data_IF_087416278953
#
_entry.id   IF_087416278953
#
_cell.length_a   1.000
_cell.length_b   1.000
_cell.length_c   1.000
_cell.angle_alpha   90.00
_cell.angle_beta   90.00
_cell.angle_gamma   90.00
#
_symmetry.space_group_name_H-M   'P 1'
#
loop_
_entity.id
_entity.type
_entity.pdbx_description
1 polymer ?
#
# COMPACT_ATOMS: atom_id res chain seq x y z
N UNK A 1 -11.01 -18.53 29.65
CA UNK A 1 -10.67 -18.60 28.20
C UNK A 1 -9.56 -17.57 28.01
N UNK A 2 -8.29 -17.82 27.40
CA UNK A 2 -6.80 -17.16 26.96
C UNK A 2 -7.02 -17.13 25.39
N UNK A 3 -6.21 -16.19 25.00
CA UNK A 3 -5.78 -16.22 23.44
C UNK A 3 -3.93 -16.68 23.44
N UNK A 4 -4.29 -16.86 21.98
CA UNK A 4 -2.48 -17.22 21.59
C UNK A 4 -2.20 -16.43 20.42
N UNK A 5 -1.54 -15.25 20.11
CA UNK A 5 -1.37 -14.75 18.58
C UNK A 5 0.19 -15.43 18.38
N UNK A 6 0.16 -15.31 17.29
CA UNK A 6 1.58 -15.94 16.65
C UNK A 6 2.33 -14.22 15.89
N UNK A 7 2.82 -13.61 16.41
CA UNK A 7 3.52 -12.47 15.42
C UNK A 7 5.01 -13.16 14.79
N UNK A 8 4.46 -12.19 13.69
CA UNK A 8 5.65 -12.81 12.79
C UNK A 8 6.92 -12.06 13.07
N UNK A 9 7.97 -11.94 12.65
CA UNK A 9 9.24 -11.83 13.21
C UNK A 9 10.00 -10.31 12.58
N UNK A 10 8.54 -9.42 12.39
CA UNK A 10 8.22 -7.70 12.73
C UNK A 10 8.27 -7.22 13.78
N UNK A 11 9.07 -7.49 14.76
CA UNK A 11 7.95 -6.96 15.87
C UNK A 11 7.69 -5.36 16.08
N UNK A 12 8.20 -4.97 15.23
CA UNK A 12 7.83 -3.34 15.44
C UNK A 12 6.91 -2.79 14.73
N UNK A 13 6.35 -3.64 13.43
CA UNK A 13 5.40 -3.61 12.63
C UNK A 13 3.81 -4.70 13.12
N UNK A 14 4.69 -5.65 13.45
CA UNK A 14 3.52 -6.45 14.11
C UNK A 14 2.29 -5.91 15.73
N UNK A 15 3.23 -4.67 16.05
CA UNK A 15 2.48 -3.80 17.26
C UNK A 15 1.26 -3.52 16.96
N UNK A 16 0.67 -3.49 15.69
CA UNK A 16 -0.31 -2.84 15.10
C UNK A 16 -1.61 -3.53 15.22
N UNK A 17 -1.27 -4.89 14.73
CA UNK A 17 -2.13 -6.25 15.04
C UNK A 17 -1.93 -7.06 16.14
N UNK A 18 -1.16 -6.56 17.03
CA UNK A 18 -1.18 -7.12 18.28
C UNK A 18 -2.34 -5.97 19.16
N UNK A 19 -2.26 -4.53 19.16
CA UNK A 19 -2.48 -3.56 19.41
C UNK A 19 -4.10 -3.79 19.38
N UNK A 20 -4.76 -4.06 18.49
CA UNK A 20 -6.14 -4.04 17.96
C UNK A 20 -6.55 -6.12 18.28
N UNK A 21 -5.88 -7.04 18.72
CA UNK A 21 -5.94 -7.64 19.43
C UNK A 21 -6.08 -7.38 20.70
N UNK A 22 -5.60 -7.48 21.22
CA UNK A 22 -5.82 -6.66 22.29
C UNK A 22 -6.37 -5.49 22.88
N UNK A 23 -7.07 -4.95 22.55
CA UNK A 23 -8.27 -4.45 22.65
C UNK A 23 -9.41 -4.94 21.94
N UNK A 24 -9.61 -5.85 21.53
CA UNK A 24 -10.26 -6.91 20.73
C UNK A 24 -10.94 -7.16 22.39
N UNK A 25 -9.96 -8.62 22.73
CA UNK A 25 -9.75 -9.08 24.43
C UNK A 25 -10.00 -8.39 25.20
N UNK A 26 -9.78 -7.00 25.33
CA UNK A 26 -9.97 -6.15 26.30
C UNK A 26 -11.72 -5.63 26.46
N UNK A 27 -12.25 -5.37 25.36
CA UNK A 27 -13.62 -5.43 25.43
C UNK A 27 -14.01 -5.42 24.14
N UNK A 28 -14.94 -6.67 23.90
CA UNK A 28 -15.70 -6.73 22.67
C UNK A 28 -16.18 -6.29 22.06
N UNK A 29 -17.06 -5.59 22.82
CA UNK A 29 -18.50 -5.55 22.66
C UNK A 29 -17.93 -3.70 22.09
N UNK A 30 -16.97 -2.82 22.76
CA UNK A 30 -16.83 -1.84 22.27
C UNK A 30 -15.67 -1.95 21.56
N UNK A 31 -15.20 -2.77 21.13
CA UNK A 31 -13.96 -3.30 20.07
C UNK A 31 -15.08 -3.15 18.70
N UNK A 32 -16.16 -4.03 18.84
CA UNK A 32 -17.18 -4.47 17.55
C UNK A 32 -17.64 -2.70 17.16
N UNK A 33 -17.67 -2.00 17.94
CA UNK A 33 -18.63 -0.61 17.32
C UNK A 33 -17.76 0.42 17.23
N UNK A 34 -16.31 0.38 17.55
CA UNK A 34 -15.48 1.47 17.20
C UNK A 34 -13.98 0.94 16.51
N UNK A 35 -13.79 -0.26 16.00
CA UNK A 35 -13.10 -0.81 15.42
C UNK A 35 -11.98 0.14 14.36
N UNK A 36 -12.69 1.19 13.73
CA UNK A 36 -11.62 2.26 13.06
C UNK A 36 -11.02 2.81 14.05
N UNK A 37 -11.87 3.14 14.67
CA UNK A 37 -11.18 4.25 15.64
C UNK A 37 -10.04 3.90 16.35
N UNK A 38 -9.74 2.56 17.26
CA UNK A 38 -9.13 2.12 17.71
C UNK A 38 -7.84 1.81 17.10
N UNK A 39 -8.10 1.25 15.42
CA UNK A 39 -7.59 1.34 14.25
C UNK A 39 -6.61 2.35 14.25
N UNK A 40 -7.10 3.83 14.05
CA UNK A 40 -6.16 5.02 13.93
C UNK A 40 -5.31 5.22 15.31
N UNK A 41 -6.14 4.92 16.54
CA UNK A 41 -5.86 5.46 18.05
C UNK A 41 -4.30 4.51 18.05
N UNK A 42 -4.21 3.26 17.38
CA UNK A 42 -3.56 2.55 17.85
C UNK A 42 -1.68 3.38 17.15
N UNK A 43 -1.67 3.99 15.80
CA UNK A 43 -0.64 4.49 15.35
C UNK A 43 -0.24 5.66 16.11
N UNK A 44 -1.24 6.82 17.22
CA UNK A 44 -0.76 7.62 17.37
C UNK A 44 -0.68 7.18 18.87
N UNK A 45 -0.62 6.56 19.49
CA UNK A 45 -0.09 5.59 20.18
C UNK A 45 1.27 5.16 19.98
N UNK A 46 1.43 4.23 18.95
CA UNK A 46 2.82 3.42 18.54
C UNK A 46 3.83 4.67 18.56
N UNK A 47 3.50 5.83 17.66
CA UNK A 47 4.44 6.46 16.39
C UNK A 47 4.13 7.77 16.59
N UNK A 48 3.34 8.29 17.46
CA UNK A 48 2.87 9.95 17.71
C UNK A 48 3.68 10.94 17.10
N UNK A 49 4.56 10.73 17.01
CA UNK A 49 5.46 12.05 15.49
C UNK A 49 5.51 11.90 14.48
N UNK A 50 5.15 10.84 13.92
CA UNK A 50 5.08 10.26 12.47
C UNK A 50 3.41 9.39 12.36
N UNK A 51 2.34 9.68 12.85
CA UNK A 51 1.36 8.69 13.47
C UNK A 51 0.56 8.65 11.72
N UNK A 52 -0.13 10.20 11.16
CA UNK A 52 -0.09 10.35 10.57
C UNK A 52 0.38 9.76 8.87
N UNK A 53 1.36 9.89 9.11
CA UNK A 53 2.04 9.14 7.26
C UNK A 53 1.98 7.79 8.08
N UNK A 54 2.16 7.17 8.62
CA UNK A 54 2.06 5.87 9.16
C UNK A 54 0.90 5.09 8.81
N UNK A 55 -0.19 6.14 9.32
CA UNK A 55 -1.87 5.31 9.19
C UNK A 55 -1.62 5.22 7.72
N UNK A 56 -1.12 6.65 7.04
CA UNK A 56 -1.69 6.53 5.63
C UNK A 56 -0.71 5.37 4.77
N UNK A 57 0.65 5.12 5.03
CA UNK A 57 0.90 4.25 4.83
C UNK A 57 0.65 2.90 4.93
N UNK A 58 -0.23 2.33 6.31
CA UNK A 58 -1.12 1.45 6.30
C UNK A 58 -2.42 0.88 5.50
N UNK A 59 -2.79 2.14 5.77
CA UNK A 59 -4.48 1.99 4.82
C UNK A 59 -4.06 1.98 3.36
N UNK A 60 -2.85 2.38 3.01
CA UNK A 60 -2.45 1.74 1.07
C UNK A 60 -2.23 0.47 1.13
N UNK A 61 -1.54 -0.63 2.54
CA UNK A 61 -1.35 -2.00 2.67
C UNK A 61 -1.94 -2.57 3.08
N UNK A 62 -2.89 -2.19 3.87
CA UNK A 62 -3.38 -3.02 5.20
C UNK A 62 -3.87 -4.68 4.30
N UNK A 63 -3.99 -4.64 3.09
CA UNK A 63 -4.38 -6.08 2.86
C UNK A 63 -3.46 -6.83 2.49
N UNK A 64 -3.54 -8.19 2.78
CA UNK A 64 -2.75 -9.13 2.28
C UNK A 64 -3.12 -10.12 0.98
N UNK A 65 -2.97 -9.97 0.17
CA UNK A 65 -3.39 -10.29 -0.84
C UNK A 65 -3.35 -11.90 -1.51
N UNK A 66 -3.57 -12.73 -1.08
CA UNK A 66 -3.55 -14.59 -1.99
C UNK A 66 -2.58 -15.16 -1.27
N UNK A 67 -2.82 -15.12 0.63
CA UNK A 67 -2.52 -16.58 0.94
C UNK A 67 -3.64 -17.10 0.64
N UNK A 68 -3.21 -18.16 0.25
CA UNK A 68 -4.81 -19.14 0.12
C UNK A 68 -5.10 -20.02 1.42
N UNK A 69 -4.72 -19.24 2.55
CA UNK A 69 -4.92 -19.04 4.04
C UNK A 69 -5.72 -18.43 4.73
N UNK A 70 -5.87 -17.46 3.96
CA UNK A 70 -6.68 -15.72 4.31
C UNK A 70 -8.17 -15.92 3.78
N UNK A 71 -9.03 -15.99 4.68
CA UNK A 71 -10.42 -16.53 4.64
C UNK A 71 -11.00 -15.52 3.55
N UNK A 72 -11.93 -16.58 2.44
CA UNK A 72 -12.63 -15.70 1.63
C UNK A 72 -13.08 -14.62 1.91
N UNK A 73 -12.75 -13.18 1.17
CA UNK A 73 -13.68 -12.09 1.85
C UNK A 73 -12.62 -10.98 2.21
N UNK A 74 -11.30 -11.26 2.13
CA UNK A 74 -10.71 -9.90 2.36
C UNK A 74 -10.00 -9.64 0.87
N UNK A 75 -10.79 -8.15 0.22
CA UNK A 75 -10.61 -7.51 -1.08
C UNK A 75 -9.15 -6.55 -0.31
N UNK A 76 -8.50 -6.56 -1.61
CA UNK A 76 -7.11 -5.68 -1.21
C UNK A 76 -7.46 -4.72 -1.84
N UNK A 77 -6.95 -3.40 -0.86
CA UNK A 77 -7.10 -2.36 -0.60
C UNK A 77 -8.39 -1.43 -0.70
N UNK A 78 -8.97 -1.97 0.10
CA UNK A 78 -10.61 -1.54 0.41
C UNK A 78 -10.58 0.18 0.27
N UNK A 79 -9.15 1.02 1.50
CA UNK A 79 -9.35 1.82 1.02
C UNK A 79 -9.77 2.91 -0.81
N UNK A 80 -9.03 2.57 -1.61
CA UNK A 80 -9.20 3.22 -2.70
C UNK A 80 -10.13 2.00 -4.31
N UNK A 81 -10.39 0.90 -3.44
CA UNK A 81 -11.51 -0.17 -3.96
C UNK A 81 -12.55 0.62 -4.72
N UNK A 82 -13.05 1.59 -4.30
CA UNK A 82 -14.70 2.32 -5.31
C UNK A 82 -13.61 3.16 -6.42
N UNK A 83 -12.89 4.19 -5.92
CA UNK A 83 -12.23 4.96 -6.56
C UNK A 83 -11.38 3.77 -7.73
N UNK A 84 -10.56 3.22 -7.56
CA UNK A 84 -10.23 2.70 -8.94
C UNK A 84 -11.02 1.52 -9.90
N UNK A 85 -12.26 1.42 -9.03
CA UNK A 85 -13.50 0.10 -9.72
C UNK A 85 -14.07 1.31 -10.74
N UNK A 86 -13.91 2.81 -10.36
CA UNK A 86 -14.97 3.66 -10.93
C UNK A 86 -14.17 4.15 -12.18
N UNK A 87 -12.57 4.41 -12.27
CA UNK A 87 -12.01 4.79 -13.16
C UNK A 87 -11.87 3.66 -13.75
N UNK A 88 -11.40 2.06 -13.68
CA UNK A 88 -11.46 0.61 -14.64
C UNK A 88 -12.67 0.87 -15.73
N UNK A 89 -13.98 0.96 -14.90
CA UNK A 89 -15.38 1.27 -15.73
C UNK A 89 -15.43 2.16 -17.12
N UNK A 90 -15.09 3.39 -16.17
CA UNK A 90 -14.52 4.40 -16.77
C UNK A 90 -13.35 4.28 -18.41
N UNK A 91 -12.81 3.34 -18.09
CA UNK A 91 -11.79 3.40 -18.83
C UNK A 91 -12.27 1.89 -19.81
N UNK A 92 -12.78 1.07 -19.69
CA UNK A 92 -13.82 -0.06 -20.15
C UNK A 92 -14.44 0.55 -21.34
N UNK A 93 -15.05 1.33 -20.75
CA UNK A 93 -16.46 2.16 -21.39
C UNK A 93 -16.19 3.48 -22.22
N UNK A 94 -14.92 3.62 -22.56
CA UNK A 94 -14.54 4.63 -23.06
C UNK A 94 -15.01 5.94 -22.79
N UNK A 95 -15.35 6.01 -21.22
CA UNK A 95 -15.95 7.39 -20.60
C UNK A 95 -14.61 7.80 -20.03
N UNK A 96 -13.38 7.86 -19.68
CA UNK A 96 -12.79 8.25 -18.90
C UNK A 96 -11.99 9.42 -19.71
N UNK A 97 -12.14 10.53 -18.89
CA UNK A 97 -11.65 11.77 -18.75
C UNK A 97 -10.63 12.05 -17.70
N UNK A 98 -9.90 13.23 -17.61
CA UNK A 98 -8.73 13.73 -16.75
C UNK A 98 -9.18 14.49 -15.80
N UNK A 99 -10.62 14.82 -15.76
CA UNK A 99 -11.19 15.95 -15.15
C UNK A 99 -12.11 15.11 -14.41
N UNK A 100 -12.22 13.86 -14.19
CA UNK A 100 -13.08 12.83 -12.95
C UNK A 100 -12.92 13.08 -11.99
N UNK A 101 -13.67 12.89 -10.66
CA UNK A 101 -13.65 12.88 -9.69
C UNK A 101 -12.35 12.50 -9.17
N UNK A 102 -12.41 11.05 -9.28
CA UNK A 102 -11.76 9.52 -8.72
C UNK A 102 -10.67 9.85 -9.51
N UNK A 103 -10.43 10.68 -10.77
CA UNK A 103 -8.71 10.53 -11.61
C UNK A 103 -7.71 11.97 -10.23
N UNK A 104 -8.70 13.03 -9.83
CA UNK A 104 -8.09 14.06 -8.86
C UNK A 104 -7.72 13.13 -7.63
N UNK A 105 -8.74 12.64 -7.08
CA UNK A 105 -8.80 11.44 -5.69
C UNK A 105 -7.33 10.79 -5.66
N UNK A 106 -7.47 9.82 -6.69
CA UNK A 106 -6.22 8.95 -7.21
C UNK A 106 -5.11 9.63 -7.00
N UNK A 107 -4.82 10.81 -7.55
CA UNK A 107 -3.67 11.56 -8.17
C UNK A 107 -3.58 12.20 -6.75
N UNK A 108 -4.42 12.64 -5.73
CA UNK A 108 -4.00 13.53 -4.71
C UNK A 108 -3.60 12.25 -3.39
N UNK A 109 -4.24 11.10 -3.50
CA UNK A 109 -3.70 9.92 -2.74
C UNK A 109 -2.18 9.38 -3.27
N UNK A 110 -1.67 9.40 -4.50
CA UNK A 110 -0.25 9.08 -4.87
C UNK A 110 0.28 10.35 -4.31
N UNK A 111 0.46 11.49 -4.39
CA UNK A 111 0.87 12.41 -3.79
C UNK A 111 1.51 12.15 -2.45
N UNK A 112 0.00 11.76 -2.04
CA UNK A 112 -0.07 11.83 -0.16
C UNK A 112 0.81 10.67 0.46
N UNK A 113 0.48 9.48 -0.50
CA UNK A 113 1.55 7.92 -0.17
C UNK A 113 2.89 8.57 -0.13
N UNK A 114 3.40 8.80 -1.60
CA UNK A 114 4.44 8.89 -1.49
C UNK A 114 5.60 10.39 -0.33
N UNK A 115 4.56 10.95 -0.01
CA UNK A 115 4.82 12.08 1.03
C UNK A 115 4.91 11.45 2.76
N UNK A 116 4.07 10.80 2.74
CA UNK A 116 3.58 9.92 4.21
C UNK A 116 5.16 8.95 4.13
N UNK A 117 5.54 8.52 3.16
CA UNK A 117 6.50 7.40 3.06
C UNK A 117 8.31 8.19 3.09
N UNK A 118 7.97 9.68 2.46
CA UNK A 118 9.06 10.35 3.12
C UNK A 118 9.12 11.14 4.64
N UNK A 119 8.09 11.50 4.91
CA UNK A 119 7.86 11.85 6.38
C UNK A 119 8.24 10.53 7.43
N UNK A 120 7.73 9.41 6.73
CA UNK A 120 7.98 8.40 7.99
C UNK A 120 9.61 7.82 8.09
N UNK A 121 10.02 7.85 6.68
CA UNK A 121 11.36 7.72 6.57
C UNK A 121 12.82 8.80 6.89
N UNK A 122 12.14 9.98 7.68
CA UNK A 122 13.09 11.08 7.95
C UNK A 122 12.50 11.24 9.10
N UNK A 123 11.13 11.16 10.09
CA UNK A 123 10.95 11.90 11.45
C UNK A 123 10.24 10.65 12.40
N UNK A 124 10.47 9.25 11.77
CA UNK A 124 10.11 8.20 12.42
C UNK A 124 11.11 8.18 13.55
N UNK A 125 11.22 7.95 14.83
CA UNK A 125 12.57 7.92 15.91
C UNK A 125 12.74 6.57 16.07
N UNK A 126 11.61 5.49 15.87
CA UNK A 126 11.74 4.03 15.51
C UNK A 126 12.43 3.39 15.02
N UNK A 127 13.74 3.64 14.77
CA UNK A 127 14.74 3.17 14.04
C UNK A 127 14.87 1.75 13.58
N UNK A 128 14.57 0.57 14.65
CA UNK A 128 14.15 -0.66 14.83
C UNK A 128 12.43 -0.51 13.32
N UNK A 129 11.67 0.33 13.37
CA UNK A 129 10.46 0.18 12.76
C UNK A 129 11.09 0.75 11.22
N UNK A 130 11.27 1.51 11.32
CA UNK A 130 11.87 2.30 10.31
C UNK A 130 13.39 1.05 8.95
N UNK A 131 13.75 0.21 10.31
CA UNK A 131 14.65 -0.78 9.50
C UNK A 131 13.57 -1.67 8.90
N UNK A 132 13.10 -2.66 9.94
CA UNK A 132 11.86 -3.52 9.44
C UNK A 132 11.30 -3.46 8.23
N UNK A 133 10.56 -1.74 7.72
CA UNK A 133 9.84 -1.58 6.54
C UNK A 133 10.80 -0.87 5.47
N UNK A 134 12.40 -0.40 5.95
CA UNK A 134 13.17 -0.26 4.66
C UNK A 134 14.08 -1.29 4.29
N UNK A 135 14.56 -2.09 4.95
CA UNK A 135 15.53 -2.87 5.17
C UNK A 135 15.26 -4.42 5.52
N UNK A 136 14.15 -5.23 5.54
CA UNK A 136 13.56 -6.13 6.85
C UNK A 136 14.86 -7.15 6.27
N UNK A 137 16.12 -7.27 6.63
CA UNK A 137 16.97 -8.30 6.57
C UNK A 137 18.21 -8.02 6.98
N UNK A 138 18.39 -6.38 7.14
CA UNK A 138 19.66 -6.17 7.24
C UNK A 138 20.72 -6.10 6.35
N UNK A 139 20.24 -5.83 5.21
CA UNK A 139 21.04 -6.31 3.84
C UNK A 139 21.76 -5.19 3.54
N UNK A 140 23.16 -4.69 2.73
CA UNK A 140 23.65 -3.78 2.23
C UNK A 140 23.22 -3.35 1.46
N UNK A 141 22.85 -2.20 0.72
CA UNK A 141 21.50 -1.87 -0.29
C UNK A 141 20.18 -2.28 -0.15
N UNK A 142 19.88 -2.84 0.88
CA UNK A 142 18.80 -3.77 1.11
C UNK A 142 17.53 -2.53 0.57
N UNK A 143 16.05 -3.37 0.37
CA UNK A 143 15.10 -3.12 0.24
C UNK A 143 13.88 -3.41 0.76
N UNK A 144 12.67 -2.70 1.09
CA UNK A 144 11.89 -2.79 1.81
C UNK A 144 10.54 -2.79 1.36
N UNK A 145 9.79 -2.97 2.50
CA UNK A 145 8.10 -2.16 2.00
C UNK A 145 7.70 -1.66 1.42
N UNK A 146 8.32 -0.15 1.81
CA UNK A 146 8.21 1.19 1.48
C UNK A 146 8.77 1.72 0.17
N UNK A 147 9.87 1.20 0.02
CA UNK A 147 10.32 0.98 -1.74
C UNK A 147 9.66 0.28 -2.25
N UNK A 148 8.69 -0.56 -2.17
CA UNK A 148 7.93 -1.55 -3.13
C UNK A 148 6.78 -1.00 -3.37
N UNK A 149 5.98 -0.34 -1.95
CA UNK A 149 5.13 0.51 -2.05
C UNK A 149 5.19 2.25 -3.19
N UNK A 150 6.57 2.87 -3.17
CA UNK A 150 6.40 3.59 -4.04
C UNK A 150 6.96 3.30 -5.64
N UNK A 151 7.46 1.90 -5.71
CA UNK A 151 7.53 1.10 -7.28
C UNK A 151 6.14 1.20 -7.77
N UNK A 152 4.71 0.56 -6.48
CA UNK A 152 3.48 0.47 -7.14
C UNK A 152 3.23 1.97 -6.95
N UNK A 153 2.93 3.30 -6.56
CA UNK A 153 2.49 4.17 -6.63
C UNK A 153 3.17 5.17 -7.58
N UNK A 154 4.29 4.96 -8.40
CA UNK A 154 4.93 5.71 -9.36
C UNK A 154 4.33 4.97 -10.99
N UNK A 155 4.12 3.62 -10.51
CA UNK A 155 3.62 2.89 -11.45
C UNK A 155 2.02 3.09 -12.02
N UNK A 156 1.43 3.52 -11.05
CA UNK A 156 0.05 3.74 -10.93
C UNK A 156 -0.07 5.32 -11.42
N UNK A 157 0.90 6.39 -11.22
CA UNK A 157 1.02 7.65 -11.62
C UNK A 157 0.99 7.40 -13.28
N UNK A 158 2.18 6.84 -13.47
CA UNK A 158 2.71 6.29 -15.53
C UNK A 158 0.97 5.82 -16.01
N UNK A 159 0.94 4.77 -15.40
CA UNK A 159 -0.45 4.34 -16.06
C UNK A 159 -1.62 5.48 -16.33
N UNK A 160 -1.76 5.81 -15.23
CA UNK A 160 -2.86 7.11 -15.17
C UNK A 160 -2.38 8.58 -16.35
N UNK A 161 -0.77 8.81 -16.33
CA UNK A 161 -0.80 9.75 -17.31
C UNK A 161 -1.01 9.36 -18.58
N UNK A 162 -0.89 7.67 -19.03
CA UNK A 162 -1.06 7.26 -20.41
C UNK A 162 -2.27 7.36 -20.50
N UNK A 163 -2.88 6.81 -19.66
CA UNK A 163 -4.71 7.17 -19.55
C UNK A 163 -5.65 8.23 -20.21
N UNK A 164 -4.55 9.68 -19.27
CA UNK A 164 -4.96 10.69 -19.66
C UNK A 164 -4.40 11.26 -20.59
N UNK A 165 -3.39 11.02 -21.63
CA UNK A 165 -2.78 11.46 -23.07
C UNK A 165 -3.66 10.53 -23.93
N UNK A 166 -4.15 9.30 -23.69
CA UNK A 166 -4.98 8.48 -24.62
C UNK A 166 -7.11 8.99 -24.60
N UNK A 167 -7.01 9.89 -23.67
CA UNK A 167 -8.64 10.54 -23.92
C UNK A 167 -8.33 11.94 -24.10
N UNK A 168 -7.36 11.94 -24.70
CA UNK A 168 -7.18 13.47 -25.83
C UNK A 168 -7.90 13.48 -27.11
N UNK A 169 -8.50 14.53 -27.49
CA UNK A 169 -8.89 14.58 -28.74
C UNK A 169 -7.75 14.01 -29.91
N UNK A 170 -6.92 14.14 -29.88
CA UNK A 170 -5.12 14.07 -30.70
C UNK A 170 -4.32 13.55 -29.67
N UNK A 171 -4.56 12.41 -29.02
CA UNK A 171 -3.22 11.43 -28.17
C UNK A 171 -1.89 11.25 -29.12
N UNK A 172 -0.86 11.70 -28.36
CA UNK A 172 0.43 11.04 -28.60
C UNK A 172 0.58 9.84 -28.07
N UNK A 173 1.22 9.43 -28.93
CA UNK A 173 1.26 7.95 -28.75
C UNK A 173 2.52 7.57 -28.25
N UNK A 174 3.79 8.56 -29.12
CA UNK A 174 4.92 8.14 -27.80
C UNK A 174 4.73 8.70 -26.39
N UNK A 175 4.08 9.93 -26.13
CA UNK A 175 4.22 9.84 -25.19
C UNK A 175 3.04 8.55 -24.15
N UNK A 176 2.20 8.25 -24.64
CA UNK A 176 1.24 7.13 -24.00
C UNK A 176 2.23 5.81 -23.85
N UNK A 177 3.09 5.13 -24.92
CA UNK A 177 3.90 4.12 -24.75
C UNK A 177 5.01 4.84 -23.88
N UNK A 178 5.92 5.94 -23.98
CA UNK A 178 6.76 5.79 -22.69
C UNK A 178 6.24 5.91 -20.97
N UNK A 179 4.98 6.24 -20.66
CA UNK A 179 4.45 6.30 -19.44
C UNK A 179 4.00 4.69 -19.30
N UNK A 180 3.38 4.10 -20.52
CA UNK A 180 3.44 2.43 -20.18
C UNK A 180 4.59 1.82 -19.74
N UNK A 181 6.06 2.02 -20.72
CA UNK A 181 7.44 1.59 -20.34
C UNK A 181 7.93 1.63 -19.21
N UNK A 182 8.16 3.34 -18.71
CA UNK A 182 7.70 3.39 -17.33
C UNK A 182 7.29 2.53 -16.46
N UNK A 183 6.01 2.57 -16.29
CA UNK A 183 5.38 1.78 -15.41
C UNK A 183 6.08 0.40 -15.51
N UNK A 184 6.03 -0.06 -16.70
CA UNK A 184 6.73 -1.24 -16.68
C UNK A 184 7.80 -1.42 -15.99
N UNK A 185 8.62 -0.96 -16.08
CA UNK A 185 10.36 -0.38 -15.48
C UNK A 185 10.08 -0.12 -14.04
N UNK A 186 8.71 0.22 -13.37
CA UNK A 186 8.62 0.06 -12.12
C UNK A 186 8.29 -1.14 -11.12
N UNK A 187 7.15 -1.90 -12.24
CA UNK A 187 6.93 -3.08 -11.63
C UNK A 187 8.13 -4.20 -12.26
N UNK A 188 8.55 -3.89 -13.17
CA UNK A 188 9.98 -5.24 -12.86
C UNK A 188 10.79 -4.74 -11.79
N UNK A 189 10.87 -3.21 -11.07
CA UNK A 189 12.02 -3.39 -9.66
C UNK A 189 11.15 -3.89 -8.70
N UNK A 190 9.62 -3.34 -8.86
CA UNK A 190 8.77 -4.48 -7.82
C UNK A 190 9.08 -5.83 -7.53
N UNK A 191 8.85 -6.61 -8.93
CA UNK A 191 8.71 -7.62 -8.60
C UNK A 191 10.47 -8.56 -8.39
N UNK A 192 11.40 -8.08 -8.25
CA UNK A 192 12.38 -8.37 -8.24
C UNK A 192 12.80 -8.26 -6.33
N UNK A 193 12.07 -7.49 -5.69
CA UNK A 193 12.23 -6.78 -4.53
C UNK A 193 12.33 -8.23 -3.45
N UNK A 194 12.58 -8.98 -2.78
CA UNK A 194 13.08 -10.35 -1.83
C UNK A 194 13.61 -9.36 -0.90
N UNK A 195 13.44 -9.98 0.69
CA UNK A 195 13.94 -10.42 1.52
C UNK A 195 14.02 -11.75 2.31
N UNK A 196 15.06 -11.71 3.06
CA UNK A 196 15.81 -13.12 3.38
C UNK A 196 15.51 -13.34 5.03
N UNK A 197 14.36 -14.10 5.19
CA UNK A 197 14.43 -14.60 6.19
C UNK A 197 15.66 -15.10 7.62
N UNK A 198 15.34 -14.59 8.95
CA UNK A 198 16.91 -15.14 9.93
C UNK A 198 17.33 -16.90 9.65
N UNK A 199 15.77 -17.47 9.65
CA UNK A 199 16.06 -18.76 9.19
C UNK A 199 16.73 -19.34 7.99
N UNK A 200 17.02 -18.67 7.26
CA UNK A 200 17.28 -18.70 5.96
C UNK A 200 15.41 -19.15 4.85
N UNK A 201 16.03 -18.59 3.73
CA UNK A 201 15.13 -18.56 2.46
C UNK A 201 14.60 -17.03 2.26
N UNK A 202 14.32 -17.11 1.34
CA UNK A 202 13.95 -15.46 0.17
C UNK A 202 12.33 -15.83 -0.01
N UNK A 203 11.82 -14.40 -0.07
CA UNK A 203 10.40 -14.07 0.07
C UNK A 203 10.14 -12.74 -1.24
N UNK A 204 9.15 -12.84 -1.46
CA UNK A 204 8.89 -11.83 -2.18
C UNK A 204 8.51 -10.46 -1.29
N UNK A 205 9.07 -9.20 -1.55
CA UNK A 205 8.29 -8.35 -0.78
C UNK A 205 6.99 -8.08 -1.35
N UNK A 206 5.53 -8.01 -1.12
CA UNK A 206 4.55 -7.32 -1.79
C UNK A 206 3.78 -6.32 -0.69
N UNK A 207 3.60 -5.13 -1.06
CA UNK A 207 2.95 -4.31 -1.22
C UNK A 207 1.41 -4.56 -1.32
N UNK A 208 0.80 -4.70 -0.70
CA UNK A 208 -0.73 -4.93 -0.97
C UNK A 208 -1.47 -4.53 -1.73
N UNK A 209 -1.55 -2.98 -2.50
CA UNK A 209 -1.86 -2.46 -3.36
C UNK A 209 -1.63 -2.91 -4.89
N UNK A 210 -0.76 -3.86 -4.65
CA UNK A 210 0.25 -3.97 -6.08
C UNK A 210 -1.17 -4.55 -7.31
N UNK A 211 -2.03 -5.10 -7.14
CA UNK A 211 -2.80 -5.74 -8.00
C UNK A 211 -4.16 -5.14 -8.21
N UNK A 212 -4.45 -4.51 -7.13
CA UNK A 212 -5.71 -2.83 -7.10
C UNK A 212 -5.46 -2.08 -8.28
N UNK A 213 -4.08 -1.33 -8.00
CA UNK A 213 -3.89 -0.14 -8.70
C UNK A 213 -3.53 -0.13 -9.94
N UNK A 214 -2.81 -1.19 -10.25
CA UNK A 214 -1.70 -1.59 -11.22
C UNK A 214 -2.59 -2.19 -12.67
N UNK A 215 -3.34 -3.33 -12.02
CA UNK A 215 -4.52 -4.10 -12.83
C UNK A 215 -5.22 -3.20 -13.07
N UNK A 216 -6.37 -2.53 -12.24
CA UNK A 216 -7.81 -1.38 -12.78
C UNK A 216 -7.24 -0.46 -13.71
N UNK A 217 -5.81 -0.15 -13.82
CA UNK A 217 -5.40 0.86 -14.60
C UNK A 217 -5.33 0.46 -15.83
N UNK A 218 -4.59 -1.07 -16.44
CA UNK A 218 -3.86 -1.27 -17.01
C UNK A 218 -5.02 -2.45 -17.72
N UNK A 219 -6.33 -3.33 -16.87
CA UNK A 219 -7.04 -3.72 -18.01
C UNK A 219 -8.34 -2.77 -18.50
#
# INVERSE_FOLDING_TARGET
AGAVSNPIHFAEADKVALFQLASYFWNVNDYSKHTEEVWEQCFKYLQPEVYDAYLTIARNVSNCPGSGRVPQGFEESLYLAETLSTIQEAVKNNTFTADMQEVKNLKAEFAHILAAIKTFKEECTNNSLVQELTNPGNREGGEGWLQALENVVKAGQYILQAQEEMAKAEPDMGIVWKNFSDASAEMNTYNKRTYQFPAGGTQALKAGSRSSICKCLYE
#
